data_IF_336249416742
#
_entry.id   IF_336249416742
#
_cell.length_a   1.000
_cell.length_b   1.000
_cell.length_c   1.000
_cell.angle_alpha   90.00
_cell.angle_beta   90.00
_cell.angle_gamma   90.00
#
_symmetry.space_group_name_H-M   'P 1'
#
loop_
_entity.id
_entity.type
_entity.pdbx_description
1 polymer ?
#
# COMPACT_ATOMS: atom_id res chain seq x y z
N UNK A 1 -40.28 -30.76 -4.11
CA UNK A 1 -39.96 -30.36 -2.87
C UNK A 1 -38.75 -29.34 -2.59
N UNK A 2 -38.99 -28.41 -1.74
CA UNK A 2 -38.55 -27.23 -1.86
C UNK A 2 -36.84 -27.15 -1.88
N UNK A 3 -36.33 -26.25 -2.62
CA UNK A 3 -35.28 -25.90 -2.23
C UNK A 3 -35.07 -25.23 -0.75
N UNK A 4 -34.21 -25.14 0.02
CA UNK A 4 -33.82 -24.65 1.05
C UNK A 4 -32.98 -23.24 0.92
N UNK A 5 -33.64 -22.15 0.64
CA UNK A 5 -32.99 -20.78 0.35
C UNK A 5 -31.78 -20.94 1.72
N UNK A 6 -30.64 -21.02 1.53
CA UNK A 6 -29.35 -20.04 2.76
C UNK A 6 -29.16 -18.83 2.39
N UNK A 7 -30.64 -18.54 3.45
CA UNK A 7 -30.66 -16.83 4.13
C UNK A 7 -30.28 -16.77 5.65
N UNK A 8 -28.76 -17.90 5.46
CA UNK A 8 -28.02 -17.50 6.89
C UNK A 8 -27.11 -16.49 6.55
N UNK A 9 -27.97 -15.62 7.29
CA UNK A 9 -27.66 -14.21 7.46
C UNK A 9 -25.93 -14.13 8.64
N UNK A 10 -24.36 -15.25 8.08
CA UNK A 10 -23.71 -14.87 8.50
C UNK A 10 -23.39 -13.54 9.19
N UNK A 11 -22.93 -13.56 10.87
CA UNK A 11 -22.26 -12.33 11.21
C UNK A 11 -21.01 -12.00 9.89
N UNK A 12 -20.92 -11.29 9.34
CA UNK A 12 -19.18 -11.15 8.65
C UNK A 12 -18.41 -11.12 9.98
N UNK A 13 -17.23 -11.85 8.99
CA UNK A 13 -15.82 -11.45 9.42
C UNK A 13 -14.93 -10.14 9.05
N UNK A 14 -14.31 -9.66 9.69
CA UNK A 14 -13.56 -8.55 9.82
C UNK A 14 -12.42 -8.64 9.80
N UNK A 15 -11.51 -8.34 9.05
CA UNK A 15 -10.10 -8.03 8.55
C UNK A 15 -9.85 -7.26 10.28
N UNK A 16 -8.78 -7.81 11.01
CA UNK A 16 -8.02 -6.60 11.93
C UNK A 16 -6.51 -6.16 10.88
N UNK A 17 -6.40 -4.98 10.51
CA UNK A 17 -5.50 -4.44 10.44
C UNK A 17 -4.74 -4.18 11.25
N UNK A 18 -3.21 -4.35 11.11
CA UNK A 18 -2.28 -3.56 12.21
C UNK A 18 -2.45 -2.14 12.06
N UNK A 19 -2.48 -1.68 13.35
CA UNK A 19 -2.33 -0.26 13.64
C UNK A 19 -1.02 0.71 12.51
N UNK A 20 -1.81 1.05 12.00
CA UNK A 20 -0.80 1.77 10.94
C UNK A 20 0.32 3.14 11.92
N UNK A 21 1.79 3.26 11.46
CA UNK A 21 2.94 3.74 12.06
C UNK A 21 2.52 4.90 11.61
N UNK A 22 2.39 6.06 12.78
CA UNK A 22 2.19 7.55 12.80
C UNK A 22 3.55 7.86 13.13
N UNK A 23 4.10 8.26 11.48
CA UNK A 23 5.85 9.17 11.63
C UNK A 23 5.42 10.55 12.76
N UNK A 24 6.58 10.61 13.69
CA UNK A 24 7.20 12.09 14.64
C UNK A 24 7.35 13.26 13.25
N UNK A 25 6.63 13.57 12.98
CA UNK A 25 6.67 14.47 12.10
C UNK A 25 7.56 15.60 13.02
N UNK A 26 8.36 16.57 12.43
CA UNK A 26 8.70 17.97 12.76
C UNK A 26 7.06 18.89 13.24
N UNK A 27 7.29 19.43 14.10
CA UNK A 27 6.26 20.23 14.83
C UNK A 27 6.42 21.62 14.01
N UNK A 28 7.15 22.22 13.24
CA UNK A 28 7.29 23.20 12.44
C UNK A 28 6.94 22.89 10.77
N UNK A 29 6.70 21.91 10.97
CA UNK A 29 6.11 21.59 9.35
C UNK A 29 4.58 22.02 8.96
N UNK A 30 4.81 23.01 7.70
CA UNK A 30 3.42 23.28 7.18
C UNK A 30 2.29 22.04 7.42
N UNK A 31 1.24 22.55 7.87
CA UNK A 31 -0.29 21.75 7.26
C UNK A 31 0.07 20.86 6.21
N UNK A 32 0.58 21.97 4.56
CA UNK A 32 0.29 21.18 3.63
C UNK A 32 1.28 20.55 3.60
N UNK A 33 2.30 20.37 3.93
CA UNK A 33 3.68 19.73 3.60
C UNK A 33 3.40 18.05 4.76
N UNK A 34 2.94 18.20 6.14
CA UNK A 34 2.49 17.05 6.73
C UNK A 34 1.37 16.57 5.67
N UNK A 35 0.44 17.44 5.52
CA UNK A 35 -0.40 16.22 4.23
C UNK A 35 0.03 15.15 3.54
N UNK A 36 0.94 16.14 2.89
CA UNK A 36 1.59 15.58 1.41
C UNK A 36 2.65 14.35 2.32
N UNK A 37 3.75 14.15 3.03
CA UNK A 37 3.86 13.24 3.65
C UNK A 37 2.93 12.07 4.34
N UNK A 38 1.61 12.42 4.54
CA UNK A 38 1.07 11.48 5.71
C UNK A 38 0.48 10.73 4.27
N UNK A 39 0.12 11.59 3.21
CA UNK A 39 -0.12 10.79 2.07
C UNK A 39 0.25 9.75 1.19
N UNK A 40 1.39 10.09 0.92
CA UNK A 40 2.46 9.00 0.25
C UNK A 40 3.35 8.03 1.05
N UNK A 41 3.79 8.24 2.07
CA UNK A 41 4.61 7.45 2.93
C UNK A 41 4.32 5.85 2.57
N UNK A 42 2.94 5.55 2.48
CA UNK A 42 2.64 4.31 2.81
C UNK A 42 2.78 3.81 1.53
N UNK A 43 2.87 4.71 0.08
CA UNK A 43 2.88 3.77 -1.00
C UNK A 43 4.23 3.46 -1.35
N UNK A 44 4.28 2.32 -2.30
CA UNK A 44 6.09 2.39 -2.72
C UNK A 44 6.36 3.01 -3.71
N UNK A 45 7.57 3.24 -3.94
CA UNK A 45 8.20 3.71 -5.62
C UNK A 45 7.30 2.99 -6.93
N UNK A 46 6.91 4.00 -8.02
CA UNK A 46 6.02 3.03 -8.63
C UNK A 46 7.29 1.98 -9.82
N UNK A 47 7.17 1.12 -9.99
CA UNK A 47 7.73 0.25 -10.84
C UNK A 47 8.73 -0.61 -9.83
N UNK A 48 8.51 -0.71 -8.46
CA UNK A 48 8.98 -1.67 -7.66
C UNK A 48 8.57 -2.82 -7.61
N UNK A 49 9.59 -3.87 -8.08
CA UNK A 49 9.07 -5.51 -7.67
C UNK A 49 8.94 -5.61 -6.02
N UNK A 50 7.87 -6.04 -5.65
CA UNK A 50 7.67 -6.75 -4.77
C UNK A 50 7.49 -8.33 -4.85
N UNK A 51 8.43 -8.34 -3.82
CA UNK A 51 8.75 -10.01 -3.52
C UNK A 51 7.42 -10.10 -2.53
N UNK A 52 6.85 -11.77 -2.21
CA UNK A 52 6.01 -12.18 -1.73
C UNK A 52 6.70 -13.93 -1.33
N UNK A 53 6.36 -13.95 -0.46
CA UNK A 53 7.00 -15.57 0.18
C UNK A 53 5.75 -15.72 1.32
N UNK A 54 5.61 -17.25 0.78
CA UNK A 54 4.62 -17.72 2.02
C UNK A 54 5.43 -18.40 3.28
N UNK A 55 5.45 -18.24 4.26
CA UNK A 55 5.66 -18.72 5.53
C UNK A 55 5.23 -19.72 5.94
N UNK A 56 6.08 -20.96 5.99
CA UNK A 56 5.88 -22.63 6.83
C UNK A 56 6.18 -22.38 8.71
N UNK A 57 5.13 -21.82 8.85
CA UNK A 57 5.14 -21.60 9.96
C UNK A 57 4.43 -22.57 10.88
N UNK A 58 4.69 -23.79 10.54
CA UNK A 58 4.55 -25.36 11.29
C UNK A 58 3.51 -26.50 10.19
N UNK A 59 4.02 -26.24 8.80
CA UNK A 59 3.09 -26.56 8.40
C UNK A 59 1.42 -25.92 7.74
N UNK A 60 1.36 -25.00 8.15
CA UNK A 60 -0.18 -24.38 8.17
C UNK A 60 0.51 -23.14 7.02
N UNK A 61 0.64 -23.68 5.11
CA UNK A 61 1.25 -22.81 4.85
C UNK A 61 -0.56 -23.03 3.50
N UNK A 62 -1.21 -23.50 4.15
CA UNK A 62 -2.31 -23.58 3.15
C UNK A 62 -1.94 -24.27 2.25
N UNK A 63 -3.21 -24.73 1.94
CA UNK A 63 -3.29 -25.71 0.73
C UNK A 63 -3.07 -25.05 -0.59
N UNK A 64 -2.23 -26.17 -1.43
CA UNK A 64 -2.34 -25.79 -2.83
C UNK A 64 -3.21 -24.40 -2.63
N UNK A 65 -4.28 -24.75 -3.11
CA UNK A 65 -5.49 -24.23 -3.60
C UNK A 65 -5.83 -22.63 -3.22
N UNK A 66 -5.55 -22.45 -1.37
CA UNK A 66 -4.93 -21.19 -0.79
C UNK A 66 -4.01 -20.33 -1.34
N UNK A 67 -3.09 -21.12 -1.63
CA UNK A 67 -1.28 -20.39 -1.80
C UNK A 67 -1.83 -19.67 -3.49
N UNK A 68 -2.45 -20.40 -4.29
CA UNK A 68 -3.31 -19.61 -5.68
C UNK A 68 -4.06 -18.48 -5.53
N UNK A 69 -4.94 -18.79 -4.67
CA UNK A 69 -6.20 -17.50 -4.63
C UNK A 69 -5.29 -16.13 -4.42
N UNK A 70 -4.08 -16.30 -3.78
CA UNK A 70 -3.28 -15.52 -2.71
C UNK A 70 -2.36 -14.97 -4.04
N UNK A 71 -1.98 -15.90 -5.18
CA UNK A 71 -1.28 -15.36 -6.27
C UNK A 71 -2.15 -14.55 -7.21
N UNK A 72 -3.56 -15.44 -7.17
CA UNK A 72 -4.50 -14.65 -8.29
C UNK A 72 -4.45 -13.11 -7.38
N UNK A 73 -4.75 -12.96 -6.55
CA UNK A 73 -4.79 -11.67 -6.11
C UNK A 73 -3.97 -10.22 -6.70
N UNK A 74 -2.61 -11.11 -6.39
CA UNK A 74 -1.52 -10.29 -7.02
C UNK A 74 -1.58 -10.08 -8.78
N UNK A 75 -2.20 -10.94 -9.17
CA UNK A 75 -2.23 -10.87 -10.70
C UNK A 75 -3.20 -9.95 -11.18
N UNK A 76 -4.38 -10.15 -10.15
CA UNK A 76 -5.29 -9.15 -10.65
C UNK A 76 -5.21 -7.77 -10.43
N UNK A 77 -4.88 -7.42 -9.06
CA UNK A 77 -3.97 -6.23 -9.13
C UNK A 77 -3.11 -5.87 -10.93
N UNK A 78 -2.05 -6.87 -10.81
CA UNK A 78 -1.54 -6.18 -12.06
C UNK A 78 -1.90 -5.91 -13.27
N UNK A 79 -2.75 -6.84 -13.82
CA UNK A 79 -3.29 -6.72 -14.67
C UNK A 79 -4.39 -5.70 -14.94
N UNK A 80 -4.81 -4.86 -14.20
CA UNK A 80 -5.13 -3.36 -14.60
C UNK A 80 -3.90 -2.57 -15.39
N UNK A 81 -2.41 -3.34 -15.31
CA UNK A 81 -1.35 -2.65 -16.27
C UNK A 81 -0.64 -1.31 -15.25
N UNK A 82 -1.07 -1.78 -13.67
CA UNK A 82 -0.06 -0.60 -13.19
C UNK A 82 1.25 -0.75 -12.85
N UNK A 83 2.27 0.08 -12.66
CA UNK A 83 3.87 -0.14 -13.03
C UNK A 83 4.54 -0.77 -11.53
N UNK A 84 3.50 -1.29 -10.10
CA UNK A 84 4.23 -2.37 -9.51
C UNK A 84 4.03 -3.66 -10.07
N UNK A 85 5.05 -4.54 -10.15
CA UNK A 85 5.34 -5.86 -10.46
C UNK A 85 5.30 -6.92 -9.13
N UNK A 86 5.10 -7.82 -9.31
CA UNK A 86 4.69 -9.26 -7.59
C UNK A 86 6.04 -9.80 -8.48
N UNK A 87 6.72 -10.96 -7.43
CA UNK A 87 7.31 -12.20 -7.99
C UNK A 87 7.62 -12.77 -6.36
N UNK A 88 6.86 -14.00 -6.50
CA UNK A 88 6.94 -14.98 -5.41
C UNK A 88 8.45 -15.72 -5.38
N UNK A 89 9.10 -15.42 -4.30
CA UNK A 89 10.24 -16.12 -3.76
C UNK A 89 10.01 -17.02 -2.98
N UNK A 90 10.90 -18.47 -2.70
CA UNK A 90 10.90 -19.13 -2.00
C UNK A 90 11.61 -19.26 -0.48
N UNK A 91 12.82 -18.09 -0.46
CA UNK A 91 13.43 -17.84 1.04
C UNK A 91 12.59 -16.45 1.60
N UNK A 92 11.94 -16.16 2.02
CA UNK A 92 11.06 -15.60 3.15
C UNK A 92 12.20 -13.89 3.43
N UNK A 93 13.81 -14.05 3.64
CA UNK A 93 14.35 -13.36 3.42
C UNK A 93 14.90 -12.22 2.44
N UNK A 94 14.48 -12.80 1.49
CA UNK A 94 14.31 -11.84 0.18
C UNK A 94 13.24 -11.12 0.18
N UNK A 95 11.70 -11.22 0.71
CA UNK A 95 10.39 -10.50 0.62
C UNK A 95 10.03 -9.43 1.07
N UNK A 96 9.45 -8.58 0.80
CA UNK A 96 8.92 -7.72 1.34
C UNK A 96 7.85 -7.68 2.28
N UNK A 97 6.99 -9.05 1.43
CA UNK A 97 5.66 -9.67 1.83
C UNK A 97 5.67 -11.01 2.36
N UNK A 98 5.30 -11.01 3.43
CA UNK A 98 5.42 -12.33 4.05
C UNK A 98 4.33 -12.80 4.46
N UNK A 99 3.67 -13.98 4.27
CA UNK A 99 2.15 -14.50 4.15
C UNK A 99 2.12 -15.80 4.73
N UNK A 100 1.11 -15.79 5.87
CA UNK A 100 0.42 -16.65 6.77
C UNK A 100 -0.42 -17.23 6.52
N UNK A 101 -0.83 -18.70 6.59
CA UNK A 101 -2.41 -18.97 6.73
C UNK A 101 -2.67 -19.27 8.50
N UNK A 102 -3.50 -18.72 9.52
CA UNK A 102 -3.90 -18.50 10.61
C UNK A 102 -5.54 -18.33 10.67
N UNK A 103 -5.83 -19.98 11.26
CA UNK A 103 -7.10 -20.23 10.98
C UNK A 103 -7.90 -19.17 12.63
N UNK A 104 -7.33 -18.95 13.10
CA UNK A 104 -7.29 -18.06 14.72
C UNK A 104 -7.15 -16.95 14.63
N UNK A 105 -6.51 -16.39 13.87
CA UNK A 105 -5.98 -14.68 13.93
C UNK A 105 -6.64 -13.84 12.81
N UNK A 106 -7.71 -14.26 12.38
CA UNK A 106 -8.10 -13.38 11.49
C UNK A 106 -7.37 -13.33 10.25
N UNK A 107 -7.65 -12.35 9.22
CA UNK A 107 -6.78 -11.99 7.68
C UNK A 107 -6.73 -10.57 8.35
N UNK A 108 -5.31 -10.48 7.68
CA UNK A 108 -4.80 -8.86 8.24
C UNK A 108 -3.93 -8.58 7.29
N UNK A 109 -3.30 -7.22 7.25
CA UNK A 109 -2.00 -7.00 6.11
C UNK A 109 -1.93 -5.26 6.68
N UNK A 110 -0.55 -5.25 6.55
CA UNK A 110 -0.04 -3.89 6.61
C UNK A 110 0.22 -3.48 5.19
N UNK A 111 -0.12 -2.12 6.07
CA UNK A 111 -0.34 -1.02 4.69
C UNK A 111 1.05 -0.30 4.56
N UNK A 112 1.12 -1.00 2.84
CA UNK A 112 2.15 -0.83 2.09
C UNK A 112 3.81 -0.71 2.78
N UNK A 113 4.60 0.63 2.66
CA UNK A 113 5.66 0.53 3.01
C UNK A 113 5.75 0.01 4.65
N UNK A 114 4.69 0.04 5.55
CA UNK A 114 4.72 -0.21 6.71
C UNK A 114 5.15 -1.76 6.84
N UNK A 115 5.03 -2.58 5.54
CA UNK A 115 5.78 -4.37 5.55
C UNK A 115 6.84 -3.99 5.41
N UNK A 116 7.83 -3.57 5.51
CA UNK A 116 9.43 -3.06 5.57
C UNK A 116 9.88 -2.86 6.90
N UNK A 117 8.86 -2.61 8.07
CA UNK A 117 9.37 -2.32 9.62
C UNK A 117 9.25 -3.95 10.11
N UNK A 118 8.58 -4.75 9.61
CA UNK A 118 8.39 -5.96 10.27
C UNK A 118 9.64 -6.64 10.06
N UNK A 119 9.70 -7.72 11.46
CA UNK A 119 11.04 -8.72 11.28
C UNK A 119 10.54 -9.79 10.02
N UNK A 120 12.28 -10.10 9.77
CA UNK A 120 12.30 -11.10 8.53
C UNK A 120 11.59 -12.37 8.84
N UNK A 121 11.52 -12.86 9.75
CA UNK A 121 10.34 -14.01 10.37
C UNK A 121 8.87 -13.87 10.51
N UNK A 122 8.11 -12.81 10.58
CA UNK A 122 7.04 -12.60 10.89
C UNK A 122 6.24 -12.46 10.05
N UNK A 123 5.06 -12.62 10.16
CA UNK A 123 3.93 -12.29 9.04
C UNK A 123 3.65 -10.84 9.07
N UNK A 124 3.85 -10.43 7.40
CA UNK A 124 3.15 -9.11 7.35
C UNK A 124 1.34 -9.37 6.30
N UNK A 125 1.40 -10.26 6.17
CA UNK A 125 0.36 -10.45 5.72
C UNK A 125 -0.58 -12.32 6.30
N UNK A 126 -1.33 -12.33 6.60
CA UNK A 126 -2.77 -13.55 7.01
C UNK A 126 -3.80 -13.35 6.61
N UNK A 127 -4.37 -14.91 6.31
CA UNK A 127 -5.18 -15.28 6.43
C UNK A 127 -5.84 -16.16 7.13
N UNK A 128 -6.86 -15.98 7.51
CA UNK A 128 -7.98 -16.21 8.95
C UNK A 128 -8.74 -17.63 8.34
N UNK A 129 -9.31 -17.66 7.13
CA UNK A 129 -10.19 -18.22 6.33
C UNK A 129 -9.76 -18.71 5.36
N UNK A 130 -11.09 -19.76 4.55
CA UNK A 130 -11.15 -20.41 3.38
C UNK A 130 -10.84 -19.52 2.13
N UNK A 131 -9.80 -19.33 1.52
CA UNK A 131 -9.68 -18.42 0.68
C UNK A 131 -10.02 -18.64 -0.69
N UNK A 132 -11.03 -20.31 -0.53
CA UNK A 132 -11.64 -20.31 -2.55
C UNK A 132 -12.97 -20.70 -1.92
N UNK A 133 -13.57 -19.42 -1.26
CA UNK A 133 -14.95 -19.15 -0.80
C UNK A 133 -14.88 -18.21 -1.86
N UNK A 134 -16.49 -17.66 -1.76
CA UNK A 134 -16.11 -16.32 -2.50
C UNK A 134 -15.99 -14.54 -2.10
N UNK A 135 -16.28 -14.99 -0.77
CA UNK A 135 -15.38 -14.41 0.29
C UNK A 135 -14.19 -14.16 0.91
N UNK A 136 -13.90 -15.65 0.43
CA UNK A 136 -12.37 -15.35 0.78
C UNK A 136 -11.50 -15.00 -0.29
N UNK A 137 -12.06 -14.88 -1.88
CA UNK A 137 -11.59 -14.10 -2.94
C UNK A 137 -11.37 -13.14 -2.78
N UNK A 138 -12.52 -12.41 -1.93
CA UNK A 138 -12.35 -10.73 -1.91
C UNK A 138 -11.45 -10.34 -1.07
N UNK A 139 -11.35 -11.30 0.28
CA UNK A 139 -10.26 -11.03 1.38
C UNK A 139 -9.07 -11.00 1.02
N UNK A 140 -8.57 -12.21 -0.14
CA UNK A 140 -7.32 -12.21 -0.95
C UNK A 140 -7.07 -10.54 -1.82
N UNK A 141 -7.71 -10.47 -2.26
CA UNK A 141 -7.60 -9.28 -3.32
C UNK A 141 -7.95 -7.77 -2.22
N UNK A 142 -8.29 -7.62 -1.10
CA UNK A 142 -8.89 -7.22 0.11
C UNK A 142 -7.42 -6.76 0.75
N UNK A 143 -6.45 -7.64 0.96
CA UNK A 143 -5.38 -7.89 1.66
C UNK A 143 -4.37 -7.37 0.95
N UNK A 144 -4.38 -8.24 -0.31
CA UNK A 144 -3.47 -7.08 -1.51
C UNK A 144 -3.55 -5.77 -1.55
N UNK A 145 -4.31 -5.51 -1.31
CA UNK A 145 -4.85 -3.92 -1.30
C UNK A 145 -4.19 -3.01 -0.41
N UNK A 146 -4.23 -3.86 0.74
CA UNK A 146 -3.33 -3.10 2.16
C UNK A 146 -1.60 -2.99 1.87
N UNK A 147 -1.23 -4.53 1.20
CA UNK A 147 0.12 -4.40 1.01
C UNK A 147 0.35 -3.75 -0.37
N UNK A 148 0.04 -2.83 -0.93
CA UNK A 148 -0.21 -1.95 -2.44
C UNK A 148 -0.17 -0.87 -1.32
N UNK A 149 -0.93 -0.35 -0.28
CA UNK A 149 -1.16 0.55 0.63
C UNK A 149 -2.18 1.43 0.20
N UNK A 150 -2.93 0.80 0.45
CA UNK A 150 -4.38 1.14 0.37
C UNK A 150 -5.18 0.91 1.91
N UNK A 151 -5.92 1.80 2.54
CA UNK A 151 -6.15 1.76 3.54
C UNK A 151 -8.28 1.70 3.65
N UNK A 152 -8.36 1.21 4.59
CA UNK A 152 -10.16 0.79 4.55
C UNK A 152 -11.26 2.62 4.29
N UNK A 153 -11.65 2.28 3.57
CA UNK A 153 -12.66 2.73 2.84
C UNK A 153 -13.71 3.42 3.51
N UNK A 154 -14.04 3.21 4.51
CA UNK A 154 -14.76 3.55 5.46
C UNK A 154 -14.50 4.32 6.50
N UNK A 155 -12.50 4.66 6.63
CA UNK A 155 -12.12 5.79 7.43
C UNK A 155 -11.82 6.33 6.43
N UNK A 156 -12.61 6.45 5.37
CA UNK A 156 -12.14 8.30 4.66
C UNK A 156 -13.32 9.01 5.45
N UNK A 157 -12.51 10.08 5.44
CA UNK A 157 -13.01 11.42 6.25
C UNK A 157 -14.59 12.54 5.72
N UNK A 158 -14.32 11.75 4.37
CA UNK A 158 -15.67 12.38 3.49
C UNK A 158 -16.60 11.26 2.98
N UNK A 159 -16.42 9.98 3.81
CA UNK A 159 -17.33 9.05 3.93
C UNK A 159 -19.13 9.60 4.79
N UNK A 160 -18.39 10.39 5.22
CA UNK A 160 -20.14 11.28 6.28
C UNK A 160 -20.28 10.07 7.20
N UNK A 161 -19.97 8.86 7.15
CA UNK A 161 -20.16 8.19 8.05
C UNK A 161 -20.42 8.39 9.80
N UNK A 162 -21.86 8.47 10.43
CA UNK A 162 -21.99 8.50 11.68
C UNK A 162 -22.01 7.58 12.11
N UNK A 163 -21.71 6.87 13.09
CA UNK A 163 -21.14 5.47 13.52
C UNK A 163 -22.46 5.55 15.15
N UNK A 164 -23.02 4.44 14.91
CA UNK A 164 -23.93 3.72 16.31
C UNK A 164 -23.09 3.12 17.25
N UNK A 165 -21.78 3.95 18.08
CA UNK A 165 -20.60 3.51 18.60
C UNK A 165 -20.74 2.53 19.60
N UNK A 166 -21.99 2.60 20.57
CA UNK A 166 -21.96 1.56 21.43
C UNK A 166 -22.69 0.13 20.78
N UNK A 167 -23.55 0.25 19.77
CA UNK A 167 -23.45 -1.50 19.22
C UNK A 167 -22.62 -2.04 18.18
N UNK A 168 -21.71 -0.76 18.14
CA UNK A 168 -20.08 -1.26 16.73
C UNK A 168 -19.42 -1.97 17.68
N UNK A 169 -19.28 -1.44 18.81
CA UNK A 169 -18.34 -2.16 20.17
C UNK A 169 -19.26 -3.43 20.14
N UNK A 170 -20.35 -3.08 20.76
CA UNK A 170 -21.52 -4.53 20.94
C UNK A 170 -21.24 -5.92 19.74
N UNK A 171 -21.31 -5.23 18.55
CA UNK A 171 -21.44 -6.36 17.24
C UNK A 171 -19.97 -7.03 17.41
N UNK A 172 -19.17 -6.28 17.53
CA UNK A 172 -17.87 -6.78 17.14
C UNK A 172 -17.17 -6.97 18.16
N UNK A 173 -17.22 -6.82 19.72
CA UNK A 173 -17.09 -7.41 20.56
C UNK A 173 -17.03 -8.92 20.90
N UNK A 174 -18.61 -9.16 20.17
CA UNK A 174 -19.24 -10.88 20.03
C UNK A 174 -18.47 -11.50 18.81
N UNK A 175 -19.11 -12.74 18.62
CA UNK A 175 -18.47 -13.52 17.71
C UNK A 175 -19.12 -13.27 16.75
N UNK A 176 -17.85 -13.90 15.51
CA UNK A 176 -16.75 -14.36 15.27
C UNK A 176 -15.83 -13.34 15.74
N UNK A 177 -16.00 -12.16 16.05
CA UNK A 177 -14.66 -11.05 15.68
C UNK A 177 -13.91 -11.17 17.25
N UNK A 178 -14.95 -11.19 18.20
CA UNK A 178 -14.24 -11.10 19.83
C UNK A 178 -13.37 -9.57 19.70
N UNK A 179 -13.33 -8.38 19.23
CA UNK A 179 -12.48 -7.66 19.33
C UNK A 179 -12.69 -7.09 20.62
N UNK A 180 -11.42 -6.74 21.18
CA UNK A 180 -11.00 -5.86 22.19
C UNK A 180 -11.25 -4.55 21.73
N UNK A 181 -11.80 -3.12 22.37
CA UNK A 181 -12.63 -2.40 22.41
C UNK A 181 -11.85 -1.40 21.66
N UNK A 182 -10.26 -1.44 21.94
CA UNK A 182 -9.29 -0.73 21.31
C UNK A 182 -9.04 -1.03 19.40
N UNK A 183 -9.23 -2.45 19.52
CA UNK A 183 -8.99 -2.99 17.70
C UNK A 183 -10.50 -2.60 16.87
N UNK A 184 -11.44 -2.39 17.61
CA UNK A 184 -12.32 -2.47 17.17
C UNK A 184 -12.46 -0.17 16.83
N UNK A 185 -11.71 0.19 17.44
CA UNK A 185 -11.61 1.14 17.22
C UNK A 185 -10.97 1.90 16.18
N UNK A 186 -9.69 1.42 16.27
CA UNK A 186 -8.54 1.57 15.09
C UNK A 186 -9.46 1.05 14.02
N UNK A 187 -9.50 -0.27 13.81
CA UNK A 187 -10.14 -0.64 12.32
C UNK A 187 -11.79 -0.09 11.92
N UNK A 188 -12.72 0.22 12.42
CA UNK A 188 -13.86 0.69 12.45
C UNK A 188 -14.40 2.22 12.39
N UNK A 189 -13.79 2.44 13.87
CA UNK A 189 -14.30 3.90 14.53
C UNK A 189 -12.94 5.47 13.93
N UNK A 190 -12.33 5.13 14.28
CA UNK A 190 -11.41 5.97 13.87
C UNK A 190 -11.11 6.37 12.61
N UNK A 191 -11.37 7.67 12.43
CA UNK A 191 -11.01 8.06 10.84
C UNK A 191 -9.60 8.61 10.38
N UNK A 192 -9.33 8.67 8.93
CA UNK A 192 -7.80 8.77 8.76
C UNK A 192 -8.05 10.12 8.58
N UNK A 193 -6.99 10.80 9.07
CA UNK A 193 -6.71 12.25 9.07
C UNK A 193 -7.47 12.79 7.54
N UNK A 194 -7.62 14.04 7.00
CA UNK A 194 -8.12 14.46 6.04
C UNK A 194 -6.85 14.22 5.14
N UNK A 195 -5.78 14.77 5.89
CA UNK A 195 -4.20 14.77 5.23
C UNK A 195 -4.01 13.47 4.47
N UNK A 196 -4.47 12.18 4.92
CA UNK A 196 -3.97 11.15 4.76
C UNK A 196 -4.89 10.21 3.29
N UNK A 197 -6.13 11.12 3.34
CA UNK A 197 -6.50 10.81 1.52
C UNK A 197 -6.76 12.23 0.79
N UNK A 198 -6.53 11.83 -0.48
CA UNK A 198 -7.01 12.47 -1.34
C UNK A 198 -8.65 12.92 -1.55
N UNK A 199 -8.93 13.94 -1.84
CA UNK A 199 -10.31 14.51 -1.40
C UNK A 199 -11.34 14.15 -2.03
N UNK A 200 -11.51 11.91 -2.35
CA UNK A 200 -11.83 11.30 -3.35
C UNK A 200 -13.63 11.72 -2.40
N UNK A 201 -14.41 11.32 -3.15
CA UNK A 201 -15.56 10.70 -2.57
C UNK A 201 -15.88 9.42 -2.23
N UNK A 202 -16.64 8.91 -1.43
CA UNK A 202 -16.72 7.46 -0.71
C UNK A 202 -16.97 6.32 -1.38
N UNK A 203 -16.41 5.34 -1.91
CA UNK A 203 -16.87 4.66 -2.76
C UNK A 203 -17.37 3.05 -1.74
N UNK A 204 -18.54 2.93 -1.36
CA UNK A 204 -19.57 2.05 -1.13
C UNK A 204 -19.11 0.87 -1.85
N UNK A 205 -18.56 0.66 -3.23
CA UNK A 205 -18.40 -0.39 -4.09
C UNK A 205 -16.98 -1.29 -3.80
N UNK A 206 -16.00 0.04 -3.04
CA UNK A 206 -14.60 -0.18 -3.44
C UNK A 206 -14.39 -1.74 -2.78
N UNK A 207 -13.18 -2.49 -3.14
CA UNK A 207 -12.74 -3.71 -2.74
C UNK A 207 -12.24 -3.60 -1.13
N UNK A 208 -11.79 -2.42 -0.83
CA UNK A 208 -11.13 -1.89 0.75
C UNK A 208 -12.81 -1.43 1.99
N UNK A 209 -13.63 -1.23 1.27
CA UNK A 209 -14.92 -1.02 2.07
C UNK A 209 -15.18 -2.44 3.14
N UNK A 210 -15.72 -2.33 4.24
CA UNK A 210 -16.21 -3.21 4.89
C UNK A 210 -17.80 -3.67 4.72
N UNK A 211 -18.27 -4.99 4.53
CA UNK A 211 -19.70 -5.16 4.93
C UNK A 211 -20.04 -4.77 6.57
N UNK A 212 -20.79 -3.88 6.17
CA UNK A 212 -21.76 -3.51 7.99
C UNK A 212 -23.31 -4.09 8.07
N UNK A 213 -23.17 -5.00 8.91
CA UNK A 213 -24.76 -4.83 9.56
C UNK A 213 -25.96 -3.71 9.90
N UNK A 214 -27.11 -4.18 9.85
CA UNK A 214 -28.06 -2.97 10.16
C UNK A 214 -27.83 -2.34 11.54
N UNK A 215 -28.03 -1.08 11.67
CA UNK A 215 -28.24 -0.35 12.47
C UNK A 215 -26.65 -0.21 13.14
N UNK A 216 -25.53 -0.48 12.71
CA UNK A 216 -24.16 0.10 12.84
C UNK A 216 -24.10 1.68 12.56
N UNK A 217 -24.67 1.96 10.89
CA UNK A 217 -24.48 3.43 10.71
C UNK A 217 -25.53 4.03 11.24
N UNK A 218 -25.66 5.04 11.43
CA UNK A 218 -26.47 6.41 11.94
C UNK A 218 -26.83 7.35 10.58
N UNK A 219 -25.85 7.97 10.10
CA UNK A 219 -25.62 8.35 8.60
C UNK A 219 -24.74 7.52 7.85
N UNK A 220 -24.53 7.80 6.29
CA UNK A 220 -25.67 8.26 5.64
C UNK A 220 -27.50 7.72 5.98
N UNK A 221 -28.25 7.99 5.82
CA UNK A 221 -29.56 6.96 6.21
C UNK A 221 -29.87 6.09 5.11
N UNK A 222 -29.31 5.89 3.74
CA UNK A 222 -29.27 4.96 2.92
C UNK A 222 -28.61 3.80 3.46
N UNK A 223 -27.72 4.02 4.54
CA UNK A 223 -26.92 2.81 4.76
C UNK A 223 -26.90 2.66 6.37
N UNK A 224 -28.39 2.84 6.86
CA UNK A 224 -28.54 2.56 7.81
C UNK A 224 -29.32 0.40 7.85
N UNK A 225 -29.92 0.34 7.03
CA UNK A 225 -29.89 -1.42 6.81
C UNK A 225 -28.73 -2.34 6.62
N UNK A 226 -27.13 -1.05 6.51
CA UNK A 226 -26.53 -2.29 6.23
C UNK A 226 -25.51 -1.71 5.19
N UNK A 227 -24.39 -2.38 4.68
CA UNK A 227 -23.43 -2.11 3.23
C UNK A 227 -22.83 -3.70 3.05
N UNK A 228 -23.32 -3.90 2.08
CA UNK A 228 -23.39 -4.91 1.35
C UNK A 228 -21.97 -5.25 1.50
N UNK A 229 -21.39 -6.38 1.03
CA UNK A 229 -20.46 -7.37 0.82
C UNK A 229 -19.81 -6.88 -0.19
N UNK A 230 -18.36 -6.39 -0.55
CA UNK A 230 -17.35 -6.09 -2.04
C UNK A 230 -16.71 -7.16 -2.29
N UNK A 231 -17.05 -7.37 -3.67
CA UNK A 231 -16.32 -9.17 -3.74
C UNK A 231 -15.43 -9.02 -4.80
N UNK A 232 -15.04 -7.56 -5.72
CA UNK A 232 -14.13 -7.46 -6.64
C UNK A 232 -13.82 -5.82 -6.68
N UNK A 233 -12.70 -5.66 -7.44
CA UNK A 233 -12.10 -4.54 -7.76
C UNK A 233 -13.54 -3.14 -8.37
N UNK A 234 -13.58 -2.04 -7.96
CA UNK A 234 -14.54 -1.32 -7.85
C UNK A 234 -14.02 -0.51 -9.11
N UNK A 235 -14.99 1.11 -9.98
CA UNK A 235 -13.91 1.14 -10.41
C UNK A 235 -13.14 2.11 -10.49
N UNK A 236 -13.56 2.56 -9.01
CA UNK A 236 -12.38 4.04 -8.51
C UNK A 236 -11.51 3.01 -7.97
N UNK A 237 -11.27 1.70 -7.33
CA UNK A 237 -10.06 1.29 -6.97
C UNK A 237 -9.32 1.05 -8.62
N UNK A 238 -9.78 0.44 -9.46
CA UNK A 238 -8.83 0.56 -10.72
C UNK A 238 -8.53 1.74 -11.09
N UNK A 239 -8.90 3.16 -11.06
CA UNK A 239 -9.07 4.49 -11.42
C UNK A 239 -7.54 5.30 -10.45
N UNK A 240 -8.18 4.62 -8.79
CA UNK A 240 -6.90 5.21 -7.88
C UNK A 240 -5.74 4.50 -7.65
N UNK A 241 -5.33 3.23 -8.36
CA UNK A 241 -4.57 2.21 -8.14
C UNK A 241 -3.78 2.68 -9.54
N UNK A 242 -4.04 3.41 -10.29
CA UNK A 242 -2.95 3.67 -11.31
C UNK A 242 -2.94 5.17 -10.98
N UNK A 243 -3.92 5.85 -10.92
CA UNK A 243 -2.69 7.24 -10.47
C UNK A 243 -2.20 7.21 -9.44
N UNK A 244 -1.95 6.58 -8.86
CA UNK A 244 -0.58 6.37 -7.82
C UNK A 244 0.53 5.17 -8.11
N UNK A 245 0.13 3.84 -9.56
CA UNK A 245 1.09 3.21 -9.69
C UNK A 245 0.76 2.99 -11.54
N UNK A 246 1.14 4.55 -12.29
CA UNK A 246 0.91 4.55 -13.59
C UNK A 246 1.63 3.30 -13.78
N UNK A 247 1.36 2.74 -15.38
CA UNK A 247 2.15 1.75 -16.68
C UNK A 247 3.54 2.69 -16.67
N UNK A 248 4.53 2.08 -16.27
CA UNK A 248 6.13 2.28 -16.67
C UNK A 248 6.18 2.90 -17.93
N UNK A 249 7.18 3.88 -18.49
CA UNK A 249 7.66 4.03 -19.66
C UNK A 249 8.58 3.14 -19.90
N UNK A 250 8.90 2.52 -20.87
CA UNK A 250 9.57 1.53 -21.67
C UNK A 250 11.19 1.75 -21.79
N UNK A 251 11.47 3.02 -21.65
CA UNK A 251 12.97 3.29 -21.82
C UNK A 251 12.92 4.94 -20.79
N UNK A 252 12.85 5.33 -20.00
CA UNK A 252 12.87 6.70 -18.99
C UNK A 252 14.06 7.55 -19.86
N UNK A 253 14.00 8.44 -19.05
CA UNK A 253 14.93 9.71 -19.83
C UNK A 253 16.64 9.46 -19.20
N UNK A 254 17.20 9.75 -20.22
CA UNK A 254 18.89 9.62 -19.69
C UNK A 254 19.06 10.57 -18.46
N UNK A 255 19.92 10.40 -17.64
CA UNK A 255 20.26 11.43 -17.14
C UNK A 255 21.77 11.45 -16.95
N UNK A 256 22.13 12.63 -17.55
CA UNK A 256 23.89 12.60 -17.86
C UNK A 256 24.35 13.37 -16.79
N UNK A 257 25.76 12.85 -16.37
CA UNK A 257 26.33 13.13 -15.51
C UNK A 257 27.14 14.34 -14.91
N UNK A 258 27.22 14.70 -14.10
CA UNK A 258 27.13 16.23 -13.28
C UNK A 258 26.09 16.97 -14.54
N UNK A 259 25.31 16.81 -14.92
CA UNK A 259 24.11 17.78 -15.57
C UNK A 259 22.66 17.65 -14.79
N UNK A 260 22.24 18.85 -14.09
CA UNK A 260 20.80 19.18 -13.55
C UNK A 260 19.48 18.78 -14.23
N UNK A 261 18.73 17.97 -14.04
CA UNK A 261 17.45 17.69 -14.95
C UNK A 261 16.21 18.55 -13.99
N UNK A 262 15.89 19.26 -14.15
CA UNK A 262 14.43 20.03 -13.90
C UNK A 262 13.59 18.63 -13.65
N UNK A 263 12.73 18.69 -12.42
CA UNK A 263 11.68 18.15 -12.20
C UNK A 263 10.60 18.98 -12.03
N UNK A 264 8.97 18.44 -12.91
CA UNK A 264 8.20 19.08 -12.74
C UNK A 264 7.03 18.07 -12.23
N UNK A 265 7.26 17.78 -11.14
CA UNK A 265 5.95 16.87 -10.29
C UNK A 265 5.32 17.44 -9.54
N UNK A 266 3.68 16.56 -9.49
CA UNK A 266 2.64 17.15 -8.65
C UNK A 266 2.79 16.43 -6.82
N UNK A 267 2.49 16.63 -6.16
CA UNK A 267 2.50 15.50 -5.23
C UNK A 267 2.24 14.38 -5.52
N UNK A 268 2.92 13.18 -5.09
CA UNK A 268 2.72 11.65 -5.34
C UNK A 268 2.96 11.50 -6.54
N UNK A 269 3.57 12.43 -7.87
CA UNK A 269 4.21 12.48 -8.81
C UNK A 269 5.55 11.66 -8.86
N UNK A 270 5.70 10.96 -9.92
CA UNK A 270 7.32 10.57 -9.81
C UNK A 270 7.88 10.64 -11.17
N UNK A 271 8.84 10.86 -11.22
CA UNK A 271 9.96 10.95 -12.87
C UNK A 271 11.27 9.79 -12.37
N UNK A 272 11.61 8.98 -13.57
CA UNK A 272 12.26 8.19 -13.40
C UNK A 272 13.49 8.28 -14.76
N UNK A 273 14.46 8.15 -14.46
CA UNK A 273 15.72 8.07 -15.15
C UNK A 273 16.57 7.14 -15.02
N UNK A 274 17.19 6.83 -16.31
CA UNK A 274 18.64 5.64 -16.76
C UNK A 274 19.73 6.55 -16.57
N UNK A 275 20.58 5.75 -15.62
CA UNK A 275 22.11 6.15 -15.65
C UNK A 275 22.62 5.45 -16.10
N UNK A 276 23.52 5.63 -16.98
CA UNK A 276 24.65 4.85 -17.36
C UNK A 276 26.02 5.45 -17.09
N UNK A 277 27.08 4.63 -16.22
CA UNK A 277 27.95 5.33 -15.49
C UNK A 277 29.12 5.39 -16.36
N UNK A 278 29.97 6.33 -17.16
CA UNK A 278 31.19 6.11 -17.63
C UNK A 278 32.50 5.66 -17.48
N UNK A 279 32.34 5.52 -16.12
CA UNK A 279 33.39 4.88 -15.23
C UNK A 279 33.14 4.47 -13.97
N UNK A 280 33.82 3.15 -13.29
CA UNK A 280 33.35 2.87 -12.09
C UNK A 280 34.18 3.72 -10.89
N UNK A 281 32.68 3.98 -10.20
CA UNK A 281 33.16 4.99 -8.78
C UNK A 281 32.24 5.10 -8.19
N UNK A 282 32.64 5.95 -6.97
CA UNK A 282 31.68 6.13 -6.06
C UNK A 282 30.55 7.75 -6.67
N UNK A 283 29.62 7.41 -7.04
CA UNK A 283 28.57 8.69 -7.23
C UNK A 283 27.67 9.03 -6.20
N UNK A 284 27.09 10.37 -6.35
CA UNK A 284 26.03 10.92 -5.79
C UNK A 284 24.92 11.20 -6.38
N UNK A 285 24.04 10.64 -5.78
CA UNK A 285 22.30 10.69 -7.03
C UNK A 285 21.91 11.46 -6.04
N UNK A 286 21.25 12.79 -6.63
CA UNK A 286 20.34 13.82 -5.26
C UNK A 286 19.41 14.24 -6.12
N UNK A 287 18.69 15.08 -5.42
CA UNK A 287 17.66 16.20 -5.63
C UNK A 287 18.11 17.52 -4.74
N UNK A 288 17.73 18.41 -5.42
CA UNK A 288 18.19 19.43 -4.96
C UNK A 288 16.81 20.81 -4.99
N UNK A 289 16.73 21.58 -4.40
CA UNK A 289 15.79 22.59 -4.20
C UNK A 289 15.22 22.19 -2.67
N UNK A 290 13.34 23.01 -2.42
CA UNK A 290 12.69 22.98 -1.76
C UNK A 290 12.02 22.04 -1.29
N UNK A 291 11.77 20.56 -1.33
CA UNK A 291 11.64 19.59 -1.21
C UNK A 291 11.38 18.41 -0.39
N UNK A 292 10.65 17.15 -0.35
CA UNK A 292 10.60 16.11 0.38
C UNK A 292 10.32 14.86 -0.63
N UNK A 293 11.48 14.07 -1.01
CA UNK A 293 11.44 13.11 -2.14
C UNK A 293 11.81 11.41 -1.78
N UNK A 294 10.98 10.51 -1.79
CA UNK A 294 12.07 9.71 -2.14
C UNK A 294 12.66 9.30 -3.17
N UNK A 295 14.09 9.14 -2.99
CA UNK A 295 14.94 8.65 -4.26
C UNK A 295 15.12 7.14 -3.70
N UNK A 296 14.89 6.19 -4.88
CA UNK A 296 14.98 4.86 -5.41
C UNK A 296 16.11 4.61 -6.19
N UNK A 297 17.04 3.91 -6.20
CA UNK A 297 17.43 3.19 -7.01
C UNK A 297 17.81 2.03 -7.03
N UNK A 298 17.95 1.36 -8.37
CA UNK A 298 17.86 -0.11 -9.23
C UNK A 298 18.79 -0.05 -10.21
N UNK A 299 19.64 -1.37 -10.32
CA UNK A 299 20.20 -1.69 -10.89
C UNK A 299 19.62 -2.62 -12.46
N UNK A 300 19.62 -2.63 -13.48
CA UNK A 300 19.27 -3.64 -14.60
C UNK A 300 20.25 -4.55 -14.49
N UNK A 301 19.39 -6.15 -13.79
CA UNK A 301 20.09 -7.42 -14.62
C UNK A 301 19.28 -8.43 -14.93
N UNK A 302 20.21 -8.57 -15.66
CA UNK A 302 19.41 -9.76 -16.34
C UNK A 302 18.27 -9.67 -17.39
N UNK A 303 17.59 -7.89 -17.02
CA UNK A 303 16.70 -7.48 -17.80
C UNK A 303 15.61 -6.82 -16.98
N UNK A 304 15.55 -7.41 -15.37
CA UNK A 304 15.25 -7.30 -14.40
C UNK A 304 15.66 -6.36 -13.74
N UNK A 305 14.79 -5.41 -12.94
CA UNK A 305 15.34 -3.81 -12.20
C UNK A 305 15.47 -4.54 -10.44
N UNK A 306 16.94 -4.94 -9.74
CA UNK A 306 16.84 -5.03 -8.45
C UNK A 306 16.75 -3.82 -7.67
N UNK A 307 16.07 -3.77 -6.66
CA UNK A 307 16.86 -2.79 -5.63
C UNK A 307 18.11 -2.59 -5.29
N UNK A 308 18.98 -1.23 -5.63
CA UNK A 308 19.87 -1.39 -4.43
C UNK A 308 20.23 -0.33 -3.84
N UNK A 309 19.25 0.63 -3.07
CA UNK A 309 19.58 1.53 -2.14
C UNK A 309 17.76 2.86 -2.32
N UNK A 310 17.42 3.14 -1.54
CA UNK A 310 16.60 4.26 -1.00
C UNK A 310 17.06 5.27 -0.37
N UNK A 311 16.77 6.38 -0.24
CA UNK A 311 16.74 7.41 0.78
C UNK A 311 15.16 7.83 0.60
N UNK A 312 14.96 8.42 2.10
CA UNK A 312 13.41 9.18 2.25
C UNK A 312 13.96 10.03 3.47
N UNK A 313 13.97 11.18 2.59
CA UNK A 313 13.85 12.14 3.55
C UNK A 313 12.87 12.91 3.66
N UNK A 314 11.77 12.73 3.76
CA UNK A 314 10.45 13.02 4.59
C UNK A 314 10.41 13.53 5.87
N UNK A 315 10.24 15.11 5.65
CA UNK A 315 9.88 15.88 6.75
C UNK A 315 11.29 16.13 7.25
N UNK A 316 11.98 16.14 6.87
CA UNK A 316 13.81 16.20 7.15
C UNK A 316 14.39 17.52 6.30
N UNK A 317 14.85 18.64 6.54
CA UNK A 317 15.41 19.62 5.56
C UNK A 317 16.71 19.69 4.63
N UNK A 318 16.57 17.80 4.86
CA UNK A 318 17.44 17.51 3.88
C UNK A 318 16.86 16.77 2.19
N UNK A 319 17.63 17.08 1.44
CA UNK A 319 17.17 16.58 0.43
C UNK A 319 17.61 15.31 -0.09
N UNK A 320 16.79 14.34 -0.46
CA UNK A 320 17.10 12.89 -0.72
C UNK A 320 18.63 12.51 -1.54
N UNK A 321 19.09 12.21 -0.99
CA UNK A 321 20.57 11.79 -1.59
C UNK A 321 21.07 10.42 -1.05
N UNK A 322 21.51 10.06 -2.02
CA UNK A 322 22.43 8.49 -2.80
C UNK A 322 24.03 8.49 -2.52
N UNK A 323 24.58 7.97 -2.11
CA UNK A 323 26.15 7.76 -2.63
C UNK A 323 26.62 6.39 -2.92
N UNK A 324 26.27 5.75 -4.13
CA UNK A 324 26.37 4.75 -4.10
C UNK A 324 27.60 4.22 -4.97
N UNK A 325 28.58 3.03 -5.36
CA UNK A 325 29.53 2.66 -6.49
C UNK A 325 28.89 2.10 -7.13
N UNK A 326 29.21 2.77 -8.26
CA UNK A 326 28.30 2.65 -9.86
C UNK A 326 29.12 2.26 -10.46
N UNK A 327 29.01 0.73 -11.45
CA UNK A 327 29.95 0.05 -12.54
C UNK A 327 29.65 0.96 -13.50
N UNK A 328 30.76 0.81 -14.97
CA UNK A 328 31.05 1.10 -15.71
C UNK A 328 29.93 0.78 -16.87
N UNK A 329 29.33 1.28 -17.47
CA UNK A 329 28.35 0.55 -18.47
C UNK A 329 27.31 -0.34 -18.37
N UNK A 330 27.12 -0.53 -16.85
CA UNK A 330 25.59 -0.79 -16.40
C UNK A 330 24.63 -0.15 -16.31
N UNK A 331 23.84 -0.59 -16.40
CA UNK A 331 21.87 0.08 -16.23
C UNK A 331 21.35 0.25 -15.12
N UNK A 332 21.01 1.38 -14.62
CA UNK A 332 20.54 1.76 -13.49
C UNK A 332 19.47 2.60 -13.93
N UNK A 333 18.53 2.38 -12.59
CA UNK A 333 17.03 3.43 -12.94
C UNK A 333 16.82 4.22 -11.46
N UNK A 334 17.66 5.30 -11.74
CA UNK A 334 16.60 6.43 -10.42
C UNK A 334 15.29 6.60 -10.78
N UNK A 335 14.62 6.80 -9.72
CA UNK A 335 13.23 7.13 -9.22
C UNK A 335 12.93 8.06 -8.10
N UNK A 336 12.49 9.06 -8.55
CA UNK A 336 12.10 10.12 -7.63
C UNK A 336 10.57 10.60 -7.43
N UNK A 337 10.03 10.17 -6.41
CA UNK A 337 8.84 10.25 -5.92
C UNK A 337 8.48 11.63 -4.73
N UNK A 338 7.97 12.20 -5.62
CA UNK A 338 7.51 13.25 -4.86
C UNK A 338 6.35 13.59 -4.02
N UNK A 339 6.98 13.97 -2.27
CA UNK A 339 5.77 14.42 -1.44
C UNK A 339 5.49 15.57 -1.78
N UNK A 340 6.26 16.77 -1.50
CA UNK A 340 6.23 17.90 -1.33
C UNK A 340 6.89 19.03 -1.63
N UNK A 341 6.62 20.40 -2.16
CA UNK A 341 7.85 21.37 -2.13
C UNK A 341 7.44 22.44 -1.97
N UNK A 342 8.42 23.27 -1.28
CA UNK A 342 8.52 24.64 -0.73
C UNK A 342 8.92 25.69 -1.22
N UNK A 343 9.14 26.92 -1.02
CA UNK A 343 9.43 27.94 -1.84
C UNK A 343 9.20 28.35 -2.75
N UNK A 344 10.20 28.35 -3.66
CA UNK A 344 9.83 28.03 -5.09
C UNK A 344 9.37 27.20 -6.02
N UNK A 345 9.26 26.25 -5.65
CA UNK A 345 8.96 24.85 -5.64
C UNK A 345 9.55 24.09 -7.07
N UNK A 346 10.69 25.10 -7.73
CA UNK A 346 11.49 24.53 -8.32
C UNK A 346 12.77 23.68 -7.67
N UNK A 347 12.42 22.24 -8.30
CA UNK A 347 13.11 20.87 -8.00
C UNK A 347 14.07 20.41 -9.17
N UNK A 348 15.21 19.61 -8.85
CA UNK A 348 16.10 19.39 -10.11
C UNK A 348 16.53 17.99 -8.62
N UNK A 349 17.01 16.54 -10.00
CA UNK A 349 17.67 15.33 -10.24
C UNK A 349 19.13 15.70 -10.83
N UNK A 350 19.83 15.61 -10.26
CA UNK A 350 21.48 15.11 -10.54
C UNK A 350 21.94 14.02 -10.39
N UNK A 351 23.13 13.00 -10.64
CA UNK A 351 24.16 11.97 -10.56
C UNK A 351 25.32 12.77 -11.24
N UNK A 352 26.70 12.74 -9.92
CA UNK A 352 27.96 13.35 -10.00
C UNK A 352 29.27 12.39 -9.30
#
# INVERSE_FOLDING_TARGET
MSALSESGTTTPRYCAQPPQTQPALPPDLSPGRSRAILLVRAKWVNGTVLHYAFLDQGGDIGGPEQLEEVRHAFRAWKDLGIGLDFKEVTDPTESEIRIAFRERDGSASYVGRDNLLIGTNEATMTFGWDLTTRYGKATALHETGHAIGFAHEHQNPFAGIQWNEAKVYEDLGGPPNNWPHEVTFENILRKLSKDEVTGSDWDVSSIMEYSFGPGLIVRPEAYRNGIPETLGLSATDKERVLQWYPPLAAKPARLEAFQSTPLQLATGDQADFEIVPPETRSYQVGTFGDSDVVLALFERVDGELQFVTADDDSGQDRNGRLTVKLAKDHSYVARARLYSTWGSGSIALMYW
#
